data_IF_473377239733
#
_entry.id   IF_473377239733
#
_cell.length_a   1.000
_cell.length_b   1.000
_cell.length_c   1.000
_cell.angle_alpha   90.00
_cell.angle_beta   90.00
_cell.angle_gamma   90.00
#
_symmetry.space_group_name_H-M   'P 1'
#
loop_
_entity.id
_entity.type
_entity.pdbx_description
1 polymer ?
#
# COMPACT_ATOMS: atom_id res chain seq x y z
N UNK A 1 -7.46 -26.49 15.14
CA UNK A 1 -5.83 -25.91 14.15
C UNK A 1 -5.62 -24.92 14.52
N UNK A 2 -4.81 -24.64 15.89
CA UNK A 2 -4.04 -22.77 15.79
C UNK A 2 -3.90 -22.35 14.61
N UNK A 3 -4.65 -21.39 13.93
CA UNK A 3 -3.68 -20.94 12.91
C UNK A 3 -2.83 -19.87 13.52
N UNK A 4 -1.33 -20.89 13.21
CA UNK A 4 0.02 -20.06 13.50
C UNK A 4 0.21 -19.31 12.69
N UNK A 5 0.31 -17.95 13.13
CA UNK A 5 -0.09 -16.95 12.11
C UNK A 5 1.38 -16.83 11.87
N UNK A 6 1.69 -16.90 9.99
CA UNK A 6 3.04 -16.48 9.72
C UNK A 6 2.82 -15.15 9.27
N UNK A 7 4.36 -14.73 9.62
CA UNK A 7 4.79 -12.95 9.63
C UNK A 7 5.19 -13.08 8.69
N UNK A 8 4.22 -12.08 7.93
CA UNK A 8 4.76 -12.09 5.90
C UNK A 8 5.79 -11.48 6.03
N UNK A 9 6.28 -10.22 6.59
CA UNK A 9 7.59 -9.53 6.68
C UNK A 9 8.54 -10.67 6.56
N UNK A 10 9.11 -11.54 7.83
CA UNK A 10 9.93 -12.20 7.86
C UNK A 10 9.98 -13.93 7.86
N UNK A 11 8.83 -14.19 7.34
CA UNK A 11 8.44 -15.91 6.76
C UNK A 11 8.57 -16.65 8.39
N UNK A 12 8.60 -16.36 9.54
CA UNK A 12 8.46 -17.15 10.51
C UNK A 12 7.01 -17.45 11.20
N UNK A 13 7.09 -18.45 11.40
CA UNK A 13 5.67 -18.66 11.92
C UNK A 13 5.40 -18.44 13.40
N UNK A 14 4.44 -18.04 14.07
CA UNK A 14 4.19 -17.88 15.61
C UNK A 14 4.09 -16.35 15.94
N UNK A 15 3.81 -15.23 14.68
CA UNK A 15 3.30 -14.22 15.23
C UNK A 15 3.15 -13.71 13.72
N UNK A 16 2.41 -12.67 13.89
CA UNK A 16 1.65 -11.58 12.71
C UNK A 16 2.67 -10.69 12.14
N UNK A 17 2.65 -10.10 10.55
CA UNK A 17 3.51 -8.98 10.74
C UNK A 17 3.77 -7.98 11.42
N UNK A 18 2.31 -7.33 12.44
CA UNK A 18 2.46 -6.43 12.87
C UNK A 18 2.76 -6.63 14.44
N UNK A 19 3.50 -7.66 14.76
CA UNK A 19 4.21 -8.25 16.21
C UNK A 19 5.43 -8.55 15.44
N UNK A 20 6.20 -8.55 14.64
CA UNK A 20 7.11 -8.55 14.14
C UNK A 20 8.57 -8.42 14.49
N UNK A 21 9.12 -8.71 15.60
CA UNK A 21 10.35 -8.49 16.72
C UNK A 21 11.30 -7.81 15.82
N UNK A 22 11.68 -8.58 14.46
CA UNK A 22 12.53 -8.23 13.77
C UNK A 22 12.48 -7.01 12.96
N UNK A 23 11.35 -6.72 12.50
CA UNK A 23 10.94 -5.27 11.88
C UNK A 23 10.59 -4.68 12.94
N UNK A 24 10.38 -4.67 14.45
CA UNK A 24 10.20 -4.29 15.49
C UNK A 24 11.48 -2.97 15.76
N UNK A 25 12.49 -3.84 15.68
CA UNK A 25 13.83 -3.35 15.72
C UNK A 25 14.43 -2.40 14.73
N UNK A 26 13.71 -2.83 13.76
CA UNK A 26 14.04 -1.65 12.48
C UNK A 26 13.13 -0.90 11.74
N UNK A 27 12.13 -0.73 12.75
CA UNK A 27 11.06 0.60 12.63
C UNK A 27 11.90 1.97 12.91
N UNK A 28 11.56 2.82 12.21
CA UNK A 28 11.88 3.83 12.00
C UNK A 28 11.05 4.77 12.55
N UNK A 29 11.06 5.47 13.67
CA UNK A 29 10.27 6.60 14.17
C UNK A 29 10.19 7.97 13.29
N UNK A 30 8.75 7.67 12.78
CA UNK A 30 8.74 9.19 11.88
C UNK A 30 8.25 10.40 12.46
N UNK A 31 8.88 10.44 13.73
CA UNK A 31 8.89 11.90 14.50
C UNK A 31 10.48 12.15 14.88
N UNK A 32 11.38 11.67 14.88
CA UNK A 32 13.12 11.78 15.34
C UNK A 32 14.14 11.35 14.68
N UNK A 33 13.19 9.89 13.52
CA UNK A 33 13.90 9.60 12.73
C UNK A 33 15.00 8.37 13.39
N UNK A 34 15.05 8.36 14.39
CA UNK A 34 15.38 6.72 15.29
C UNK A 34 15.03 5.62 14.99
N UNK A 35 15.62 4.55 15.02
CA UNK A 35 15.15 3.01 15.14
C UNK A 35 14.67 2.50 16.20
N UNK A 36 14.00 1.36 15.94
CA UNK A 36 13.60 0.60 17.97
C UNK A 36 12.19 1.26 18.67
N UNK A 37 11.82 2.18 17.45
CA UNK A 37 10.49 2.62 18.07
C UNK A 37 9.45 3.27 17.02
N UNK A 38 8.40 3.47 17.00
CA UNK A 38 7.34 4.14 16.21
C UNK A 38 6.91 5.33 16.84
N UNK A 39 6.61 6.24 16.35
CA UNK A 39 5.83 7.95 16.33
C UNK A 39 5.69 7.47 17.28
N UNK A 40 4.50 6.48 18.21
CA UNK A 40 3.66 6.85 18.80
C UNK A 40 4.26 6.79 20.17
N UNK A 41 5.03 5.61 20.54
CA UNK A 41 5.69 5.56 21.27
C UNK A 41 7.55 6.42 21.27
N UNK A 42 7.30 7.52 20.86
CA UNK A 42 8.59 8.50 20.73
C UNK A 42 8.70 9.17 21.91
N UNK A 43 9.93 9.19 22.18
CA UNK A 43 9.67 10.20 23.56
C UNK A 43 9.97 11.55 23.36
N UNK A 44 10.15 11.67 22.12
CA UNK A 44 10.34 13.50 22.01
C UNK A 44 9.01 14.02 21.58
N UNK A 45 9.22 15.15 22.20
CA UNK A 45 7.63 15.92 21.57
C UNK A 45 7.65 15.98 20.17
N UNK A 46 6.10 15.94 19.83
CA UNK A 46 5.52 15.73 18.65
C UNK A 46 5.40 16.93 17.43
N UNK A 47 6.53 16.34 16.71
CA UNK A 47 6.99 17.64 15.61
C UNK A 47 5.23 17.45 15.11
N UNK A 48 4.91 19.10 14.73
CA UNK A 48 3.86 19.23 13.22
C UNK A 48 3.61 18.22 12.35
N UNK A 49 2.69 17.27 12.27
CA UNK A 49 2.74 16.82 10.63
C UNK A 49 2.82 17.60 9.83
N UNK A 50 3.55 17.28 8.76
CA UNK A 50 3.46 18.08 7.65
C UNK A 50 3.43 16.93 6.48
N UNK A 51 3.13 17.84 5.19
CA UNK A 51 2.85 17.45 4.08
C UNK A 51 4.21 16.33 3.44
N UNK A 52 4.01 14.96 3.30
CA UNK A 52 4.98 14.77 2.58
C UNK A 52 5.76 14.71 1.75
N UNK A 53 4.76 15.35 0.60
CA UNK A 53 4.84 16.07 -0.39
C UNK A 53 5.75 17.40 -1.14
N UNK A 54 5.51 17.98 0.36
CA UNK A 54 5.82 19.53 -0.48
C UNK A 54 6.29 20.48 1.03
N UNK A 55 6.04 19.55 2.39
CA UNK A 55 7.14 19.87 4.12
C UNK A 55 5.96 21.07 4.32
N UNK A 56 5.36 21.36 3.94
CA UNK A 56 4.13 22.34 4.30
C UNK A 56 3.45 21.69 5.73
N UNK A 57 3.15 22.33 7.03
CA UNK A 57 2.76 21.58 7.81
C UNK A 57 1.34 22.22 7.90
N UNK A 58 0.88 22.94 7.02
CA UNK A 58 -0.74 23.66 6.91
C UNK A 58 -1.60 22.44 6.38
N UNK A 59 -1.25 21.03 5.69
CA UNK A 59 -1.66 20.34 5.08
C UNK A 59 -1.16 19.10 5.18
N UNK A 60 -2.07 17.88 5.37
CA UNK A 60 -1.28 16.76 5.08
C UNK A 60 -1.04 16.22 3.50
N UNK A 61 -0.26 14.96 3.49
CA UNK A 61 -0.22 14.86 1.94
C UNK A 61 -1.42 14.41 1.06
N UNK A 62 -2.42 13.92 1.55
CA UNK A 62 -3.45 13.71 1.22
C UNK A 62 -4.44 15.02 0.62
N UNK A 63 -3.97 16.28 1.19
CA UNK A 63 -4.72 17.88 0.87
C UNK A 63 -3.37 18.31 0.76
N UNK A 64 -2.41 18.23 0.05
CA UNK A 64 -1.44 18.75 -1.17
C UNK A 64 -2.45 19.43 -2.11
N UNK A 65 -2.29 20.39 -2.22
CA UNK A 65 -2.77 21.25 -3.75
C UNK A 65 -2.00 20.85 -4.53
N UNK A 66 -0.33 21.24 -4.32
CA UNK A 66 0.73 20.57 -5.39
C UNK A 66 0.82 18.96 -5.75
N UNK A 67 -0.53 18.44 -6.77
CA UNK A 67 -1.06 17.83 -7.17
C UNK A 67 0.18 17.17 -7.84
N UNK A 68 0.77 15.90 -6.93
CA UNK A 68 1.62 15.09 -8.37
C UNK A 68 1.53 14.14 -6.99
N UNK A 69 0.82 13.32 -6.63
CA UNK A 69 0.25 12.03 -6.01
C UNK A 69 1.52 10.91 -7.34
N UNK A 70 2.50 10.38 -6.11
CA UNK A 70 3.40 9.52 -6.95
C UNK A 70 2.00 7.82 -6.86
N UNK A 71 1.35 7.67 -8.07
CA UNK A 71 0.83 7.10 -8.49
C UNK A 71 -0.62 7.24 -8.41
N UNK A 72 -1.34 8.62 -8.45
CA UNK A 72 -2.05 8.86 -9.51
C UNK A 72 -2.16 8.82 -11.17
N UNK A 73 -1.07 9.50 -11.15
CA UNK A 73 -0.97 9.68 -13.15
C UNK A 73 -0.11 8.32 -13.56
N UNK A 74 0.48 7.38 -12.71
CA UNK A 74 0.96 6.37 -13.19
C UNK A 74 0.35 5.02 -12.94
N UNK A 75 -1.01 5.15 -12.27
CA UNK A 75 -2.25 4.27 -12.93
C UNK A 75 -2.29 3.94 -14.22
N UNK A 76 -2.30 3.02 -15.21
CA UNK A 76 -2.62 2.03 -16.16
C UNK A 76 -4.57 1.87 -16.11
N UNK A 77 -5.08 2.17 -16.39
CA UNK A 77 -6.47 2.02 -16.66
C UNK A 77 -6.33 -0.09 -17.22
N UNK A 78 -6.89 -0.41 -16.09
CA UNK A 78 -7.04 -1.83 -16.66
C UNK A 78 -7.97 -2.21 -17.43
N UNK A 79 -8.91 -1.16 -18.23
CA UNK A 79 -9.99 -1.40 -19.33
C UNK A 79 -8.78 -0.95 -20.37
N UNK A 80 -8.52 0.05 -20.82
CA UNK A 80 -8.04 0.38 -21.66
C UNK A 80 -6.29 0.18 -21.67
N UNK A 81 -5.70 0.33 -21.08
CA UNK A 81 -4.01 0.27 -20.99
C UNK A 81 -3.75 1.36 -20.60
N UNK A 82 -4.52 2.30 -20.67
CA UNK A 82 -3.99 4.08 -21.16
C UNK A 82 -3.48 4.56 -19.53
N UNK A 83 -2.37 5.69 -19.11
CA UNK A 83 -2.14 6.26 -17.80
C UNK A 83 -3.37 6.94 -17.26
N UNK A 84 -2.81 7.54 -16.34
CA UNK A 84 -4.05 8.87 -15.95
C UNK A 84 -5.13 8.68 -15.37
N UNK A 85 -6.12 7.69 -15.83
CA UNK A 85 -7.65 7.32 -14.98
C UNK A 85 -7.34 5.90 -14.55
N UNK A 86 -8.15 5.44 -13.56
CA UNK A 86 -8.66 4.49 -13.12
C UNK A 86 -9.63 3.69 -14.03
N UNK A 87 -10.01 2.07 -14.58
CA UNK A 87 -10.77 1.62 -14.75
C UNK A 87 -12.20 1.86 -14.62
N UNK A 88 -12.62 2.86 -13.56
CA UNK A 88 -13.71 3.11 -12.81
C UNK A 88 -13.98 4.33 -13.71
N UNK A 89 -13.04 5.18 -13.95
CA UNK A 89 -13.01 6.74 -14.61
C UNK A 89 -12.58 6.21 -15.94
N UNK A 90 -12.77 5.26 -16.88
CA UNK A 90 -12.55 5.26 -18.07
C UNK A 90 -13.31 5.69 -19.15
N UNK A 91 -12.93 5.98 -19.69
CA UNK A 91 -14.38 6.59 -21.05
C UNK A 91 -15.20 5.67 -21.70
N UNK A 92 -14.24 4.49 -21.94
CA UNK A 92 -14.54 3.59 -22.71
C UNK A 92 -15.44 2.65 -22.63
N UNK A 93 -15.75 1.82 -23.05
CA UNK A 93 -17.05 1.01 -22.93
C UNK A 93 -16.24 -0.15 -21.60
N UNK A 94 -16.56 -0.99 -20.81
CA UNK A 94 -16.36 -1.62 -19.87
C UNK A 94 -15.93 -3.10 -20.54
N UNK A 95 -15.01 -3.65 -21.13
CA UNK A 95 -14.21 -5.08 -21.36
C UNK A 95 -14.56 -6.07 -20.03
N UNK A 96 -15.27 -7.36 -20.17
CA UNK A 96 -14.94 -8.37 -19.47
C UNK A 96 -14.04 -8.62 -18.50
N UNK A 97 -13.95 -8.59 -17.16
CA UNK A 97 -13.12 -9.31 -16.86
C UNK A 97 -12.32 -10.55 -16.87
N UNK A 98 -11.08 -10.60 -16.90
CA UNK A 98 -10.49 -11.41 -17.28
C UNK A 98 -9.69 -11.64 -16.28
N UNK A 99 -9.32 -13.37 -16.33
CA UNK A 99 -8.22 -13.81 -14.94
C UNK A 99 -6.88 -13.39 -15.05
N UNK A 100 -6.35 -12.53 -14.47
CA UNK A 100 -4.99 -12.18 -14.56
C UNK A 100 -3.89 -13.05 -14.39
N UNK A 101 -4.63 -13.87 -14.08
CA UNK A 101 -3.52 -15.22 -14.18
C UNK A 101 -3.06 -15.58 -15.47
N UNK A 102 -4.51 -16.45 -16.09
CA UNK A 102 -4.11 -17.09 -17.45
C UNK A 102 -5.12 -16.19 -18.30
N UNK A 103 -5.54 -14.96 -18.29
CA UNK A 103 -6.44 -14.30 -19.62
C UNK A 103 -7.93 -15.22 -19.96
N UNK A 104 -8.37 -16.06 -19.07
CA UNK A 104 -10.04 -16.15 -19.28
C UNK A 104 -10.89 -15.58 -18.21
N UNK A 105 -11.74 -15.05 -19.76
CA UNK A 105 -13.20 -14.17 -18.94
C UNK A 105 -14.20 -15.05 -18.54
N UNK A 106 -14.05 -16.54 -18.51
CA UNK A 106 -14.68 -17.10 -17.51
C UNK A 106 -14.72 -16.94 -16.19
N UNK A 107 -13.66 -17.00 -15.68
CA UNK A 107 -13.37 -16.60 -13.98
C UNK A 107 -12.98 -15.43 -13.58
N UNK A 108 -12.44 -15.05 -12.57
CA UNK A 108 -11.48 -14.09 -11.99
C UNK A 108 -10.13 -14.87 -11.23
N UNK A 109 -9.67 -14.23 -10.90
CA UNK A 109 -7.98 -14.70 -10.52
C UNK A 109 -7.99 -15.28 -9.14
N UNK A 110 -9.06 -15.03 -8.38
CA UNK A 110 -9.18 -15.90 -7.31
C UNK A 110 -9.77 -17.18 -7.79
N UNK A 111 -10.40 -17.36 -8.69
CA UNK A 111 -11.03 -18.90 -8.92
C UNK A 111 -9.96 -19.61 -10.00
N UNK A 112 -8.60 -19.04 -10.11
CA UNK A 112 -8.06 -19.54 -11.79
C UNK A 112 -7.50 -20.81 -10.78
N UNK A 113 -8.07 -21.90 -11.93
CA UNK A 113 -7.49 -23.08 -11.73
C UNK A 113 -5.46 -23.55 -10.96
N UNK A 114 -4.94 -22.83 -11.94
CA UNK A 114 -3.40 -22.43 -12.09
C UNK A 114 -2.98 -21.64 -11.08
N UNK A 115 -3.27 -21.34 -9.91
CA UNK A 115 -3.18 -20.10 -8.80
C UNK A 115 -1.54 -20.78 -8.16
N UNK A 116 -0.76 -20.50 -8.93
CA UNK A 116 0.50 -20.61 -8.06
C UNK A 116 0.69 -19.61 -7.16
#
# INVERSE_FOLDING_TARGET
MSATATCYKCGEAGHVSRECPKVAASRTCYNCGQTGHLSRDCPSERKPKSCYNCGSTEHLSRECPNEAKPGADTRTCYNCGQSGHLSRDCPNERKPKSCYNCGSTEHLSRECPDRH
#
